data_IF_472461144220
#
_entry.id   IF_472461144220
#
_cell.length_a   1.000
_cell.length_b   1.000
_cell.length_c   1.000
_cell.angle_alpha   90.00
_cell.angle_beta   90.00
_cell.angle_gamma   90.00
#
_symmetry.space_group_name_H-M   'P 1'
#
loop_
_entity.id
_entity.type
_entity.pdbx_description
1 polymer ?
#
# COMPACT_ATOMS: atom_id res chain seq x y z
N UNK A 1 14.32 14.36 38.53
CA UNK A 1 15.45 13.35 37.12
C UNK A 1 14.56 13.76 35.77
N UNK A 2 15.72 14.25 35.09
CA UNK A 2 15.07 14.23 33.51
C UNK A 2 16.53 13.16 33.34
N UNK A 3 15.44 12.29 32.23
CA UNK A 3 16.37 10.86 31.76
C UNK A 3 15.94 10.81 30.16
N UNK A 4 17.22 11.08 29.20
CA UNK A 4 16.76 11.34 28.06
C UNK A 4 17.59 9.88 26.97
N UNK A 5 16.79 9.30 26.37
CA UNK A 5 17.76 8.22 25.32
C UNK A 5 18.77 9.26 24.81
N UNK A 6 19.34 8.42 23.92
CA UNK A 6 19.62 8.91 22.73
C UNK A 6 19.72 7.93 21.44
N UNK A 7 19.85 8.93 20.37
CA UNK A 7 19.31 7.20 19.04
C UNK A 7 19.80 5.94 19.20
N UNK A 8 20.76 5.68 19.37
CA UNK A 8 21.07 4.49 19.56
C UNK A 8 20.67 3.59 21.17
N UNK A 9 19.82 4.46 21.70
CA UNK A 9 19.25 3.60 23.13
C UNK A 9 18.29 3.24 22.21
N UNK A 10 17.82 4.23 21.50
CA UNK A 10 16.31 4.16 20.63
C UNK A 10 16.22 2.84 20.07
N UNK A 11 17.15 2.85 19.27
CA UNK A 11 17.37 1.86 17.99
C UNK A 11 17.16 0.59 18.86
N UNK A 12 18.05 0.27 19.95
CA UNK A 12 17.93 -1.03 20.86
C UNK A 12 17.39 -1.37 21.62
N UNK A 13 16.28 -0.84 21.57
CA UNK A 13 15.51 -1.07 22.59
C UNK A 13 13.80 -0.66 22.37
N UNK A 14 13.74 -0.30 20.99
CA UNK A 14 12.28 0.51 20.78
C UNK A 14 11.45 -1.08 20.28
N UNK A 15 10.31 -0.41 20.21
CA UNK A 15 9.47 -1.94 19.73
C UNK A 15 9.46 -2.53 18.44
N UNK A 16 9.21 -3.41 17.76
CA UNK A 16 9.23 -4.21 17.11
C UNK A 16 8.17 -3.45 15.74
N UNK A 17 7.90 -3.29 14.93
CA UNK A 17 6.91 -3.32 13.97
C UNK A 17 6.35 -4.76 13.41
N UNK A 18 5.27 -4.89 13.66
CA UNK A 18 4.70 -6.24 13.36
C UNK A 18 5.19 -7.07 12.12
N UNK A 19 5.43 -7.86 12.17
CA UNK A 19 5.49 -8.33 10.73
C UNK A 19 4.01 -9.28 9.89
N UNK A 20 3.87 -9.40 8.76
CA UNK A 20 2.22 -9.81 8.59
C UNK A 20 2.60 -10.19 6.98
N UNK A 21 1.71 -11.24 6.76
CA UNK A 21 1.50 -12.14 5.13
C UNK A 21 0.31 -11.71 4.59
N UNK A 22 0.65 -10.91 3.43
CA UNK A 22 -1.06 -11.20 2.54
C UNK A 22 -0.85 -11.98 1.04
N UNK A 23 -2.06 -12.71 0.90
CA UNK A 23 -2.60 -13.25 -0.17
C UNK A 23 -3.68 -12.62 -0.82
N UNK A 24 -3.47 -12.32 -2.07
CA UNK A 24 -3.50 -10.71 -3.20
C UNK A 24 -4.12 -11.30 -4.10
N UNK A 25 -5.14 -11.30 -4.70
CA UNK A 25 -5.49 -11.68 -6.51
C UNK A 25 -6.36 -10.05 -6.56
N UNK A 26 -6.30 -9.94 -7.51
CA UNK A 26 -6.88 -8.98 -8.18
C UNK A 26 -7.76 -9.55 -9.61
N UNK A 27 -8.94 -8.69 -9.69
CA UNK A 27 -9.38 -8.99 -10.71
C UNK A 27 -8.99 -7.65 -11.99
N UNK A 28 -8.82 -8.41 -13.13
CA UNK A 28 -8.64 -7.16 -14.05
C UNK A 28 -10.01 -7.42 -15.31
N UNK A 29 -10.48 -6.11 -15.87
CA UNK A 29 -11.41 -5.73 -17.18
C UNK A 29 -10.47 -5.81 -18.64
N UNK A 30 -11.30 -5.95 -19.41
CA UNK A 30 -10.97 -6.17 -20.99
C UNK A 30 -10.21 -5.01 -21.62
N UNK A 31 -9.87 -4.15 -20.37
CA UNK A 31 -8.96 -3.31 -20.96
C UNK A 31 -7.90 -2.71 -20.18
N UNK A 32 -7.30 -3.93 -18.89
CA UNK A 32 -6.75 -4.03 -18.53
C UNK A 32 -6.49 -3.30 -17.09
N UNK A 33 -7.63 -2.86 -16.88
CA UNK A 33 -8.41 -1.82 -15.40
C UNK A 33 -8.58 -2.91 -14.11
N UNK A 34 -7.69 -2.59 -13.26
CA UNK A 34 -8.50 -3.15 -12.09
C UNK A 34 -9.99 -2.96 -11.59
N UNK A 35 -10.81 -3.67 -11.43
CA UNK A 35 -12.02 -3.42 -11.14
C UNK A 35 -12.37 -4.89 -9.76
N UNK A 36 -11.73 -5.96 -9.00
CA UNK A 36 -11.55 -6.31 -7.79
C UNK A 36 -10.62 -6.65 -7.50
N UNK A 37 -10.49 -6.63 -6.46
CA UNK A 37 -9.32 -7.11 -5.08
C UNK A 37 -9.87 -7.86 -4.25
N UNK A 38 -9.11 -8.82 -4.06
CA UNK A 38 -9.11 -9.92 -2.44
C UNK A 38 -7.69 -9.72 -2.44
N UNK A 39 -7.87 -9.55 -0.80
CA UNK A 39 -7.01 -9.60 0.19
C UNK A 39 -7.04 -10.47 1.33
N UNK A 40 -6.36 -11.64 1.77
CA UNK A 40 -6.24 -11.98 3.07
C UNK A 40 -4.91 -11.66 3.55
N UNK A 41 -5.01 -10.84 4.76
CA UNK A 41 -3.94 -10.34 5.85
C UNK A 41 -3.99 -11.23 6.95
N UNK A 42 -2.52 -11.70 7.26
CA UNK A 42 -2.06 -12.85 8.23
C UNK A 42 -1.41 -11.45 9.06
N UNK A 43 -1.65 -11.58 10.36
CA UNK A 43 -0.84 -10.60 11.22
C UNK A 43 -0.78 -11.42 12.65
N UNK A 44 -0.50 -10.49 13.88
CA UNK A 44 -0.39 -10.41 15.02
C UNK A 44 -1.60 -10.19 15.76
N UNK A 45 -2.27 -10.73 16.91
CA UNK A 45 -3.09 -10.36 17.53
C UNK A 45 -3.53 -11.39 18.69
N UNK A 46 -4.92 -11.23 19.34
CA UNK A 46 -5.70 -11.81 20.32
C UNK A 46 -6.67 -11.80 20.02
N UNK A 47 -7.64 -13.01 20.69
CA UNK A 47 -9.29 -12.56 20.71
C UNK A 47 -9.74 -11.66 19.61
N UNK A 48 -9.31 -12.26 18.46
CA UNK A 48 -10.27 -11.47 17.13
C UNK A 48 -9.46 -10.07 16.92
N UNK A 49 -8.57 -9.88 18.16
CA UNK A 49 -7.89 -7.73 17.67
C UNK A 49 -6.26 -7.88 17.42
N UNK A 50 -5.88 -6.90 16.65
CA UNK A 50 -4.41 -7.17 16.08
C UNK A 50 -4.09 -6.61 17.73
N UNK A 51 -2.84 -6.81 17.85
CA UNK A 51 -2.38 -6.22 18.74
C UNK A 51 -1.51 -4.46 18.21
N UNK A 52 -0.62 -3.94 18.88
CA UNK A 52 -0.40 -2.22 18.71
C UNK A 52 0.40 -2.48 17.35
N UNK A 53 -0.16 -1.79 16.46
CA UNK A 53 0.81 -1.88 15.17
C UNK A 53 0.02 -2.88 14.24
N UNK A 54 -0.20 -3.88 14.69
CA UNK A 54 -0.65 -5.08 13.40
C UNK A 54 -2.07 -4.87 12.76
N UNK A 55 -2.90 -3.92 12.93
CA UNK A 55 -3.89 -3.85 12.71
C UNK A 55 -3.63 -3.06 10.94
N UNK A 56 -4.67 -3.73 10.18
CA UNK A 56 -4.97 -2.93 8.77
C UNK A 56 -6.51 -2.76 8.59
N UNK A 57 -6.51 -1.75 7.84
CA UNK A 57 -8.25 -1.49 7.38
C UNK A 57 -8.08 -1.69 5.58
N UNK A 58 -9.07 -2.33 5.27
CA UNK A 58 -9.85 -2.34 3.78
C UNK A 58 -9.15 -0.87 3.45
N UNK A 59 -9.06 0.56 3.55
CA UNK A 59 -9.34 1.44 3.40
C UNK A 59 -7.47 1.92 3.16
N UNK A 60 -6.19 0.87 3.37
CA UNK A 60 -5.18 1.52 3.39
C UNK A 60 -4.59 1.20 1.45
N UNK A 61 -5.45 0.64 0.55
CA UNK A 61 -5.08 0.29 -1.07
C UNK A 61 -6.39 1.65 -1.10
N UNK A 62 -6.75 1.81 -2.68
CA UNK A 62 -7.26 2.72 -3.07
C UNK A 62 -8.76 1.62 -3.20
N UNK A 63 -9.02 0.89 -2.38
CA UNK A 63 -10.53 0.19 -2.23
C UNK A 63 -12.21 0.84 -2.84
N UNK A 64 -11.70 1.77 -2.45
CA UNK A 64 -13.02 2.90 -2.83
C UNK A 64 -13.36 2.85 -4.23
N UNK A 65 -12.22 2.96 -5.31
CA UNK A 65 -11.77 2.66 -6.67
C UNK A 65 -12.68 1.62 -7.14
N UNK A 66 -12.82 0.83 -6.78
CA UNK A 66 -12.69 -0.81 -7.16
C UNK A 66 -14.21 -0.89 -7.42
N UNK A 67 -14.98 -2.21 -7.76
CA UNK A 67 -16.06 -2.03 -7.64
C UNK A 67 -16.32 -3.69 -6.98
N UNK A 68 -15.60 -4.03 -6.60
CA UNK A 68 -15.16 -5.21 -6.03
C UNK A 68 -13.94 -5.32 -4.67
N UNK A 69 -14.49 -5.48 -3.98
CA UNK A 69 -13.15 -5.96 -2.17
C UNK A 69 -14.09 -6.74 -1.25
N UNK A 70 -13.09 -7.81 -1.33
CA UNK A 70 -12.81 -8.75 -0.57
C UNK A 70 -11.75 -8.58 0.20
N UNK A 71 -12.15 -8.01 1.77
CA UNK A 71 -10.80 -8.48 2.60
C UNK A 71 -11.24 -9.19 4.13
N UNK A 72 -10.03 -9.93 4.03
CA UNK A 72 -10.20 -11.13 5.34
C UNK A 72 -8.99 -10.80 6.08
N UNK A 73 -8.62 -11.10 7.59
CA UNK A 73 -7.98 -11.48 8.36
C UNK A 73 -7.69 -12.17 9.35
N UNK A 74 -6.73 -12.81 9.25
CA UNK A 74 -6.40 -13.72 10.21
C UNK A 74 -5.20 -13.41 11.78
N UNK A 75 -5.56 -13.75 13.13
CA UNK A 75 -4.41 -13.30 13.74
C UNK A 75 -3.51 -14.27 14.47
N UNK A 76 -2.15 -14.47 14.67
CA UNK A 76 -1.53 -15.53 15.20
C UNK A 76 -1.11 -14.56 16.75
N UNK A 77 -0.70 -15.67 17.71
CA UNK A 77 -0.23 -15.26 19.44
C UNK A 77 1.33 -14.86 18.60
N UNK A 78 1.57 -14.11 19.16
CA UNK A 78 2.96 -13.64 19.60
C UNK A 78 3.68 -12.59 20.85
N UNK A 79 4.94 -13.52 21.29
CA UNK A 79 5.31 -12.92 22.29
C UNK A 79 6.30 -11.39 22.09
N UNK A 80 6.61 -11.40 20.59
CA UNK A 80 7.53 -9.88 20.54
C UNK A 80 6.59 -8.59 20.55
N UNK A 81 7.64 -7.97 21.25
CA UNK A 81 7.02 -6.44 21.86
C UNK A 81 6.82 -5.67 20.17
N UNK A 82 5.43 -5.52 20.23
CA UNK A 82 5.46 -4.59 18.67
C UNK A 82 4.67 -3.20 19.42
N UNK A 83 5.13 -2.36 18.52
CA UNK A 83 4.90 -1.03 18.37
C UNK A 83 4.78 -0.12 16.82
N UNK A 84 4.26 1.23 16.92
CA UNK A 84 4.41 2.31 16.20
C UNK A 84 5.74 2.97 16.29
N UNK A 85 5.92 2.49 14.40
CA UNK A 85 7.25 3.40 14.23
C UNK A 85 6.64 4.57 13.15
N UNK A 86 7.96 5.26 12.76
CA UNK A 86 7.14 6.56 12.04
C UNK A 86 6.51 5.70 10.70
N UNK A 87 5.44 6.44 9.91
CA UNK A 87 4.52 5.92 9.26
C UNK A 87 3.72 4.74 9.35
N UNK A 88 2.60 4.48 10.18
CA UNK A 88 2.60 2.46 11.07
C UNK A 88 2.27 1.86 10.25
N UNK A 89 1.17 1.80 9.39
CA UNK A 89 1.12 1.77 8.59
C UNK A 89 1.24 1.64 7.12
N UNK A 90 1.48 2.31 6.92
CA UNK A 90 1.65 3.21 5.85
C UNK A 90 3.22 2.96 4.85
N UNK A 91 4.21 2.90 5.63
CA UNK A 91 5.29 2.27 5.36
C UNK A 91 5.39 0.79 4.69
N UNK A 92 4.61 -0.21 5.81
CA UNK A 92 4.61 -1.68 5.21
C UNK A 92 3.28 -2.11 3.53
N UNK A 93 2.37 -1.31 3.90
CA UNK A 93 1.53 -1.03 3.09
C UNK A 93 1.92 -0.58 1.63
N UNK A 94 2.83 0.45 1.66
CA UNK A 94 3.21 0.86 0.74
C UNK A 94 3.97 0.42 -0.54
N UNK A 95 4.74 -1.00 -0.07
CA UNK A 95 5.83 -2.08 -0.23
C UNK A 95 4.14 -2.87 -0.73
N UNK A 96 3.74 -3.71 0.31
CA UNK A 96 2.77 -4.79 -0.26
C UNK A 96 1.93 -4.12 -1.28
N UNK A 97 1.46 -3.23 -1.61
CA UNK A 97 0.45 -3.06 -2.30
C UNK A 97 0.76 -2.82 -3.67
N UNK A 98 1.99 -1.81 -3.48
CA UNK A 98 2.25 -1.23 -4.84
C UNK A 98 3.69 -2.44 -5.40
N UNK A 99 4.09 -3.41 -4.63
CA UNK A 99 4.74 -4.67 -5.28
C UNK A 99 3.46 -5.17 -6.27
N UNK A 100 2.47 -5.46 -5.26
CA UNK A 100 0.74 -6.28 -6.39
C UNK A 100 0.17 -5.56 -7.34
N UNK A 101 0.55 -4.22 -6.92
CA UNK A 101 -0.43 -3.55 -8.49
C UNK A 101 0.93 -3.85 -9.35
N UNK A 102 2.05 -3.60 -8.98
CA UNK A 102 2.82 -3.80 -10.55
C UNK A 102 2.78 -5.31 -10.88
N UNK A 103 2.87 -6.36 -10.34
CA UNK A 103 2.47 -7.86 -11.06
C UNK A 103 1.34 -7.64 -11.78
N UNK A 104 -0.10 -7.18 -11.03
CA UNK A 104 -0.99 -7.31 -11.61
C UNK A 104 -0.75 -6.00 -12.95
N UNK A 105 -0.21 -5.23 -12.95
CA UNK A 105 0.39 -4.04 -14.35
C UNK A 105 0.99 -5.32 -15.29
N UNK A 106 1.79 -5.83 -14.93
CA UNK A 106 2.31 -6.91 -15.68
C UNK A 106 1.77 -8.26 -16.38
N UNK A 107 0.16 -8.40 -15.91
CA UNK A 107 -0.10 -9.39 -16.10
C UNK A 107 -1.43 -8.28 -16.92
N UNK A 108 -1.66 -7.53 -16.90
CA UNK A 108 -2.39 -6.67 -18.08
C UNK A 108 -1.13 -6.18 -19.47
N UNK A 109 -0.04 -6.39 -19.33
CA UNK A 109 1.03 -6.47 -20.31
C UNK A 109 1.50 -4.50 -20.24
N UNK A 110 0.99 -4.07 -19.06
CA UNK A 110 1.27 -2.62 -18.94
C UNK A 110 2.77 -2.47 -18.29
N UNK A 111 2.77 -1.26 -17.85
CA UNK A 111 3.88 -0.65 -16.99
C UNK A 111 2.78 -0.22 -15.94
N UNK A 112 3.08 -0.04 -14.73
CA UNK A 112 2.58 0.29 -13.45
C UNK A 112 1.87 2.10 -13.44
N UNK A 113 2.79 2.80 -13.93
CA UNK A 113 1.89 4.59 -13.89
C UNK A 113 0.84 4.08 -15.42
N UNK A 114 0.70 3.41 -16.10
CA UNK A 114 -0.17 3.41 -17.48
C UNK A 114 -1.52 2.33 -16.47
N UNK A 115 -1.05 1.32 -16.16
CA UNK A 115 -1.98 0.30 -15.13
C UNK A 115 -3.11 1.34 -13.95
N UNK A 116 -2.01 2.37 -13.00
CA UNK A 116 -2.57 3.41 -11.82
C UNK A 116 -3.34 4.28 -12.94
N UNK A 117 -2.89 4.90 -13.99
CA UNK A 117 -4.35 5.72 -14.75
C UNK A 117 -5.25 5.47 -15.09
N UNK A 118 -5.06 3.53 -15.87
CA UNK A 118 -6.16 3.28 -16.12
C UNK A 118 -7.38 2.74 -14.76
N UNK A 119 -6.55 2.37 -13.65
CA UNK A 119 -7.53 1.87 -12.21
C UNK A 119 -8.02 3.56 -11.67
N UNK A 120 -7.24 4.30 -11.83
CA UNK A 120 -7.70 5.84 -10.99
C UNK A 120 -8.98 6.16 -11.91
N UNK A 121 -8.89 6.16 -13.36
CA UNK A 121 -9.65 6.84 -14.51
C UNK A 121 -9.99 7.93 -14.37
N UNK A 122 -11.16 8.79 -14.65
CA UNK A 122 -11.46 10.29 -14.66
C UNK A 122 -11.02 10.96 -13.77
N UNK A 123 -10.45 12.37 -13.40
CA UNK A 123 -10.79 12.95 -12.38
C UNK A 123 -11.90 13.45 -11.43
N UNK A 124 -12.27 12.64 -10.02
CA UNK A 124 -13.46 12.72 -9.09
C UNK A 124 -12.91 12.70 -8.08
N UNK A 125 -13.84 12.81 -7.13
CA UNK A 125 -13.12 13.02 -5.73
C UNK A 125 -14.28 11.57 -5.20
N UNK A 126 -13.65 10.72 -4.76
CA UNK A 126 -14.05 9.63 -3.51
C UNK A 126 -14.20 10.11 -2.59
N UNK A 127 -15.37 9.97 -1.99
CA UNK A 127 -15.57 10.09 -0.55
C UNK A 127 -14.69 9.40 0.64
N UNK A 128 -14.37 9.94 1.88
CA UNK A 128 -13.77 8.94 2.71
C UNK A 128 -14.89 7.66 3.43
N UNK A 129 -14.23 6.88 3.45
CA UNK A 129 -14.98 5.60 3.80
C UNK A 129 -14.88 5.77 5.59
N UNK A 130 -15.70 5.15 6.01
CA UNK A 130 -15.93 5.13 7.60
C UNK A 130 -14.94 4.54 7.92
N UNK A 131 -14.34 5.35 8.81
CA UNK A 131 -12.75 4.57 9.62
C UNK A 131 -11.74 5.28 8.70
N UNK A 132 -11.91 5.70 7.56
CA UNK A 132 -10.80 6.77 6.71
C UNK A 132 -10.94 8.23 6.92
N UNK A 133 -9.55 8.83 7.42
CA UNK A 133 -8.80 10.30 7.26
C UNK A 133 -8.71 10.52 5.83
N UNK A 134 -9.71 11.57 5.33
CA UNK A 134 -9.84 12.16 4.10
C UNK A 134 -10.25 11.71 2.96
N UNK A 135 -10.59 12.71 2.31
CA UNK A 135 -10.91 12.43 0.75
C UNK A 135 -10.16 11.63 -0.12
N UNK A 136 -9.86 10.64 -1.46
CA UNK A 136 -9.22 10.65 -2.07
C UNK A 136 -9.64 11.21 -3.82
N UNK A 137 -8.77 12.23 -4.18
CA UNK A 137 -8.78 12.73 -5.62
C UNK A 137 -7.97 12.04 -6.32
N UNK A 138 -8.80 11.20 -7.32
CA UNK A 138 -7.93 10.42 -8.57
C UNK A 138 -7.31 11.81 -9.05
N UNK A 139 -7.54 13.17 -9.35
CA UNK A 139 -7.00 14.13 -10.09
C UNK A 139 -5.95 14.64 -10.09
N UNK A 140 -5.74 14.42 -8.40
CA UNK A 140 -4.26 14.96 -8.07
C UNK A 140 -3.87 14.04 -7.92
N UNK A 141 -3.85 12.81 -7.75
CA UNK A 141 -3.31 11.41 -7.68
C UNK A 141 -2.12 11.23 -9.57
N UNK A 142 -3.48 11.26 -10.44
CA UNK A 142 -2.93 11.12 -11.80
C UNK A 142 -1.84 12.49 -12.20
N UNK A 143 -2.20 13.95 -11.43
CA UNK A 143 -1.26 14.85 -11.46
C UNK A 143 0.00 13.99 -11.37
N UNK A 144 0.82 14.25 -9.93
CA UNK A 144 1.05 13.15 -9.56
C UNK A 144 2.36 12.25 -9.83
N UNK A 145 1.28 11.68 -10.48
CA UNK A 145 1.88 10.25 -11.57
C UNK A 145 2.43 10.50 -12.78
N UNK A 146 1.73 11.44 -13.21
CA UNK A 146 2.01 11.87 -14.80
C UNK A 146 3.57 12.91 -14.26
N UNK A 147 3.53 13.84 -13.57
CA UNK A 147 4.82 14.88 -13.03
C UNK A 147 5.78 13.73 -12.88
N UNK A 148 5.72 12.99 -12.06
CA UNK A 148 7.23 12.22 -11.68
C UNK A 148 7.46 11.44 -12.73
N UNK A 149 6.49 10.96 -13.65
CA UNK A 149 6.86 10.21 -15.17
C UNK A 149 7.50 11.51 -15.93
N UNK A 150 7.43 12.45 -16.03
CA UNK A 150 7.65 13.85 -17.06
C UNK A 150 9.08 13.76 -16.30
N UNK A 151 9.31 14.29 -15.38
CA UNK A 151 10.60 14.30 -14.72
C UNK A 151 12.09 13.39 -14.99
N UNK A 152 11.31 12.38 -14.49
CA UNK A 152 11.86 10.95 -14.62
C UNK A 152 12.00 10.61 -16.28
N UNK A 153 11.71 11.38 -17.35
CA UNK A 153 11.46 10.80 -18.28
C UNK A 153 11.26 9.63 -19.09
N UNK A 154 10.58 9.08 -18.44
CA UNK A 154 9.75 7.61 -17.96
C UNK A 154 9.41 7.44 -19.56
N UNK A 155 10.07 6.07 -19.96
CA UNK A 155 9.67 4.96 -20.85
C UNK A 155 9.52 3.59 -20.75
N UNK A 156 8.67 3.67 -19.42
CA UNK A 156 9.00 2.15 -18.94
C UNK A 156 9.52 1.87 -18.40
N UNK A 157 9.42 0.39 -18.10
CA UNK A 157 10.67 -0.54 -17.63
C UNK A 157 11.60 -0.38 -18.70
N UNK A 158 13.02 0.33 -18.17
CA UNK A 158 13.93 0.40 -18.92
C UNK A 158 15.13 -0.36 -17.80
N UNK A 159 15.94 -1.53 -18.47
CA UNK A 159 16.47 -2.16 -17.86
C UNK A 159 18.08 -2.85 -18.35
N UNK A 160 18.71 -3.27 -18.29
CA UNK A 160 20.39 -3.92 -19.06
C UNK A 160 21.58 -3.17 -17.84
N UNK A 161 22.22 -3.97 -18.10
CA UNK A 161 23.98 -4.02 -17.41
C UNK A 161 23.66 -3.91 -15.94
N UNK A 162 22.69 -4.36 -15.58
CA UNK A 162 23.10 -4.15 -13.86
C UNK A 162 21.46 -3.18 -13.24
N UNK A 163 21.13 -2.69 -14.22
CA UNK A 163 20.45 -1.24 -14.18
C UNK A 163 18.88 -1.39 -13.99
N UNK A 164 18.11 -1.09 -13.44
CA UNK A 164 16.43 -1.07 -13.77
C UNK A 164 15.80 0.14 -13.35
N UNK A 165 15.08 0.52 -13.65
CA UNK A 165 14.05 1.17 -12.91
C UNK A 165 12.50 1.12 -12.14
N UNK A 166 12.43 1.39 -11.40
CA UNK A 166 10.87 1.06 -11.23
C UNK A 166 10.22 2.36 -10.80
N UNK A 167 8.54 2.22 -10.46
CA UNK A 167 7.97 2.95 -10.11
C UNK A 167 7.24 2.54 -8.65
N UNK A 168 6.85 3.62 -8.15
CA UNK A 168 5.87 3.44 -7.02
C UNK A 168 5.43 4.50 -6.44
N UNK A 169 3.56 4.65 -6.33
CA UNK A 169 2.77 5.91 -5.95
C UNK A 169 2.16 5.34 -4.48
N UNK A 170 1.90 6.19 -3.60
CA UNK A 170 1.42 5.66 -2.59
C UNK A 170 0.52 6.93 -1.92
N UNK A 171 -1.04 6.78 -1.76
CA UNK A 171 -1.56 7.58 -0.89
C UNK A 171 -1.53 7.17 0.67
N UNK A 172 -1.66 8.26 1.45
CA UNK A 172 -1.53 8.26 2.66
C UNK A 172 -1.98 9.63 3.34
N UNK A 173 -3.32 9.38 4.05
CA UNK A 173 -4.12 10.64 4.78
C UNK A 173 -4.75 11.87 3.70
#
# INVERSE_FOLDING_TARGET
VKFIFNRTDDMRHEFFRPAGWHSLTAGLDANGRMIALKDHFVSFGADGKPIQAAGMGAGEVPAQLLSDVNYGVSYMKTNVPTGFLRAPTSNAMAFVFQSFLDEAALAAGLDLPEFLRRTLGEARLIPAVQGQSGEFHTGRALGVINKVCEMAGWKGREGGNGKGRGFGFYYSH
#
